data_IF_251622106924
#
_entry.id   IF_251622106924
#
_cell.length_a   1.000
_cell.length_b   1.000
_cell.length_c   1.000
_cell.angle_alpha   90.00
_cell.angle_beta   90.00
_cell.angle_gamma   90.00
#
_symmetry.space_group_name_H-M   'P 1'
#
loop_
_entity.id
_entity.type
_entity.pdbx_description
1 polymer ?
#
# COMPACT_ATOMS: atom_id res chain seq x y z
N UNK A 1 17.07 -2.21 20.89
CA UNK A 1 16.41 -1.85 19.50
C UNK A 1 17.33 -2.78 18.59
N UNK A 2 16.76 -3.97 17.62
CA UNK A 2 17.55 -4.23 16.10
C UNK A 2 17.92 -3.16 15.82
N UNK A 3 18.95 -2.93 15.02
CA UNK A 3 19.38 -2.00 13.65
C UNK A 3 19.85 -2.82 12.47
N UNK A 4 19.27 -1.76 11.14
CA UNK A 4 19.66 -2.64 9.92
C UNK A 4 20.26 -2.20 9.52
N UNK A 5 21.18 -2.11 8.37
CA UNK A 5 22.35 -1.09 7.76
C UNK A 5 22.29 -1.90 6.30
N UNK A 6 21.60 -0.79 5.55
CA UNK A 6 21.39 -1.86 3.96
C UNK A 6 22.66 -0.82 3.02
N UNK A 7 23.67 -1.40 2.52
CA UNK A 7 24.65 -1.30 1.50
C UNK A 7 24.20 -1.80 0.07
N UNK A 8 25.13 -0.81 -0.46
CA UNK A 8 24.95 -1.04 -1.91
C UNK A 8 23.74 -0.54 -3.06
N UNK A 9 23.01 -0.05 -1.90
CA UNK A 9 22.05 0.85 -2.56
C UNK A 9 22.33 1.38 -3.80
N UNK A 10 21.69 1.63 -4.95
CA UNK A 10 21.92 2.58 -6.18
C UNK A 10 21.51 4.06 -5.47
N UNK A 11 22.21 5.25 -6.03
CA UNK A 11 21.79 6.63 -5.91
C UNK A 11 19.88 6.29 -6.20
N UNK A 12 19.87 5.83 -7.06
CA UNK A 12 18.79 6.10 -7.94
C UNK A 12 16.79 5.17 -7.06
N UNK A 13 17.84 4.08 -6.32
CA UNK A 13 16.70 3.52 -5.46
C UNK A 13 16.90 4.43 -3.76
N UNK A 14 17.56 4.93 -3.45
CA UNK A 14 17.57 5.91 -2.59
C UNK A 14 16.72 7.21 -2.55
N UNK A 15 17.05 7.46 -4.13
CA UNK A 15 16.23 8.95 -4.49
C UNK A 15 14.81 8.83 -4.65
N UNK A 16 14.32 7.07 -4.77
CA UNK A 16 12.95 6.85 -4.85
C UNK A 16 12.51 6.81 -3.51
N UNK A 17 13.08 6.11 -2.58
CA UNK A 17 12.34 5.86 -1.11
C UNK A 17 12.19 7.34 -0.94
N UNK A 18 13.65 8.17 -0.89
CA UNK A 18 13.07 10.18 -0.44
C UNK A 18 11.94 10.50 -1.08
N UNK A 19 11.80 10.16 -2.60
CA UNK A 19 10.71 10.39 -2.50
C UNK A 19 9.08 10.34 -2.14
N UNK A 20 9.28 8.87 -1.94
CA UNK A 20 8.17 8.15 -1.85
C UNK A 20 7.89 8.90 0.13
N UNK A 21 9.09 8.63 0.64
CA UNK A 21 8.62 9.22 2.16
C UNK A 21 8.51 10.38 1.84
N UNK A 22 8.61 11.15 1.48
CA UNK A 22 8.23 13.14 1.14
C UNK A 22 6.99 12.73 0.65
N UNK A 23 6.17 12.29 -0.15
CA UNK A 23 5.13 12.42 -0.47
C UNK A 23 3.68 12.07 0.42
N UNK A 24 4.51 10.91 1.74
CA UNK A 24 3.91 10.46 2.57
C UNK A 24 4.33 11.58 3.66
N UNK A 25 4.96 12.38 3.81
CA UNK A 25 5.20 13.75 4.98
C UNK A 25 6.23 12.59 5.95
N UNK A 26 6.57 12.03 5.80
CA UNK A 26 7.70 10.49 6.37
C UNK A 26 8.67 10.66 6.10
N UNK A 27 9.71 10.52 7.42
CA UNK A 27 11.48 10.65 7.46
C UNK A 27 11.33 9.45 6.24
N UNK A 28 12.56 9.09 6.26
CA UNK A 28 13.22 7.98 5.73
C UNK A 28 13.45 6.85 6.17
N UNK A 29 13.78 6.75 7.45
CA UNK A 29 13.87 5.67 8.59
C UNK A 29 11.81 5.14 8.54
N UNK A 30 11.32 6.19 8.78
CA UNK A 30 9.90 5.66 9.34
C UNK A 30 9.41 4.51 8.47
N UNK A 31 9.61 5.48 6.91
CA UNK A 31 8.84 5.14 5.79
C UNK A 31 9.30 3.59 5.53
N UNK A 32 10.88 3.54 5.69
CA UNK A 32 11.49 1.94 5.50
C UNK A 32 11.19 0.85 7.06
N UNK A 33 10.72 1.77 7.26
CA UNK A 33 10.27 1.24 9.12
C UNK A 33 8.80 0.27 9.09
N UNK A 34 8.23 1.08 8.10
CA UNK A 34 6.83 0.92 7.76
C UNK A 34 6.68 -0.41 6.67
N UNK A 35 7.47 0.27 5.96
CA UNK A 35 7.50 -1.10 4.44
C UNK A 35 8.01 -2.45 5.24
N UNK A 36 8.95 -2.15 6.29
CA UNK A 36 9.06 -3.73 6.75
C UNK A 36 8.58 -4.50 8.00
N UNK A 37 7.91 -3.72 8.55
CA UNK A 37 6.92 -4.14 9.70
C UNK A 37 5.60 -4.26 9.37
N UNK A 38 5.14 -3.88 8.08
CA UNK A 38 3.79 -3.75 7.26
C UNK A 38 3.42 -4.85 6.45
N UNK A 39 5.23 -5.88 6.82
CA UNK A 39 5.47 -7.07 5.96
C UNK A 39 4.71 -7.28 4.40
N UNK A 40 5.28 -6.08 3.95
CA UNK A 40 5.47 -5.27 2.49
C UNK A 40 4.18 -6.62 2.18
N UNK A 41 3.20 -6.76 1.76
CA UNK A 41 2.28 -7.94 1.03
C UNK A 41 3.00 -8.45 -0.03
N UNK A 42 3.43 -9.67 0.41
CA UNK A 42 3.31 -10.28 -1.24
C UNK A 42 1.98 -10.27 -1.76
N UNK A 43 2.02 -9.31 -3.06
CA UNK A 43 0.72 -9.51 -3.60
C UNK A 43 1.84 -10.53 -4.47
N UNK A 44 0.98 -11.85 -3.99
CA UNK A 44 1.77 -13.20 -4.96
C UNK A 44 1.04 -12.90 -6.45
N UNK A 45 1.53 -13.76 -6.80
CA UNK A 45 1.39 -13.55 -8.36
C UNK A 45 -0.14 -14.21 -8.55
N UNK A 46 -1.17 -14.01 -8.11
CA UNK A 46 -2.04 -14.59 -8.04
C UNK A 46 -2.33 -13.27 -8.85
N UNK A 47 -2.47 -13.91 -10.44
CA UNK A 47 -2.91 -13.58 -11.18
C UNK A 47 -4.95 -12.97 -11.06
N UNK A 48 -5.29 -11.55 -10.92
CA UNK A 48 -6.38 -11.66 -11.42
C UNK A 48 -7.61 -11.97 -12.12
N UNK A 49 -8.62 -12.80 -11.72
CA UNK A 49 -9.56 -13.32 -12.85
C UNK A 49 -10.29 -12.53 -13.20
N UNK A 50 -11.32 -12.80 -14.00
CA UNK A 50 -12.78 -11.72 -14.48
C UNK A 50 -13.86 -12.40 -13.72
N UNK A 51 -13.83 -13.43 -13.19
CA UNK A 51 -14.56 -13.79 -11.84
C UNK A 51 -14.09 -13.34 -10.75
N UNK A 52 -13.09 -13.06 -10.19
CA UNK A 52 -12.80 -11.79 -8.88
C UNK A 52 -13.23 -10.59 -9.25
N UNK A 53 -13.08 -9.92 -10.58
CA UNK A 53 -13.83 -8.74 -10.60
C UNK A 53 -15.29 -9.03 -10.64
N UNK A 54 -15.81 -10.04 -11.15
CA UNK A 54 -17.68 -10.17 -11.11
C UNK A 54 -18.01 -10.18 -9.82
N UNK A 55 -17.37 -11.51 -9.02
CA UNK A 55 -17.62 -10.63 -7.61
C UNK A 55 -17.41 -10.26 -6.35
N UNK A 56 -16.27 -8.98 -6.76
CA UNK A 56 -16.09 -8.01 -6.22
C UNK A 56 -17.38 -7.23 -6.72
N UNK A 57 -17.79 -6.63 -7.79
CA UNK A 57 -18.69 -5.78 -8.03
C UNK A 57 -20.13 -6.32 -7.55
N UNK A 58 -20.62 -7.86 -7.24
CA UNK A 58 -21.38 -7.95 -6.81
C UNK A 58 -21.04 -7.74 -4.85
N UNK A 59 -20.42 -8.17 -4.77
CA UNK A 59 -20.30 -7.83 -2.97
C UNK A 59 -20.11 -6.58 -2.47
N UNK A 60 -19.81 -5.49 -3.32
CA UNK A 60 -19.41 -4.04 -3.34
C UNK A 60 -21.08 -3.49 -4.05
N UNK A 61 -21.71 -3.82 -4.29
CA UNK A 61 -22.50 -3.52 -5.28
C UNK A 61 -23.61 -2.28 -4.53
N UNK A 62 -23.19 -2.12 -3.09
CA UNK A 62 -24.11 -1.37 -2.24
C UNK A 62 -23.26 0.11 -2.01
N UNK A 63 -22.22 -0.38 -2.52
CA UNK A 63 -20.65 1.30 -2.83
C UNK A 63 -21.37 2.29 -3.59
N UNK A 64 -22.44 1.88 -4.87
CA UNK A 64 -23.16 2.79 -5.67
C UNK A 64 -24.37 3.61 -5.27
N UNK A 65 -24.38 2.91 -4.00
CA UNK A 65 -25.66 3.75 -3.58
C UNK A 65 -25.06 4.79 -2.40
N UNK A 66 -25.40 6.35 -2.79
CA UNK A 66 -25.61 7.25 -2.01
C UNK A 66 -25.63 7.50 -1.05
N UNK A 67 -27.05 6.52 -0.33
CA UNK A 67 -27.27 6.73 1.02
C UNK A 67 -26.67 5.82 1.81
N UNK A 68 -26.07 4.86 1.19
CA UNK A 68 -25.22 3.78 2.35
C UNK A 68 -23.64 4.96 2.58
N UNK A 69 -23.48 5.07 1.23
CA UNK A 69 -22.11 6.16 1.67
C UNK A 69 -22.25 7.48 2.44
N UNK A 70 -23.33 8.19 2.58
CA UNK A 70 -23.94 8.88 3.43
C UNK A 70 -23.59 8.10 4.84
N UNK A 71 -24.38 7.19 4.87
CA UNK A 71 -23.95 6.70 6.51
C UNK A 71 -22.68 6.12 6.77
N UNK A 72 -22.06 5.96 5.84
CA UNK A 72 -20.77 5.47 6.29
C UNK A 72 -19.44 6.45 6.27
N UNK A 73 -19.88 7.49 6.20
CA UNK A 73 -19.00 8.74 6.29
C UNK A 73 -19.44 10.01 7.17
N UNK A 74 -20.53 9.57 7.99
CA UNK A 74 -21.18 10.45 9.29
C UNK A 74 -20.44 9.84 10.63
#
# INVERSE_FOLDING_TARGET
>A
MPNILIRDLSQQAVDRIDAAAANLGLSRNEYLRRKFEEGGSPTGEQAVTAEDWQRSAEVFADLADPSVMEQAWR
#
